data_IF_594772986085
#
_entry.id   IF_594772986085
#
_cell.length_a   1.000
_cell.length_b   1.000
_cell.length_c   1.000
_cell.angle_alpha   90.00
_cell.angle_beta   90.00
_cell.angle_gamma   90.00
#
_symmetry.space_group_name_H-M   'P 1'
#
loop_
_entity.id
_entity.type
_entity.pdbx_description
1 polymer ?
#
# COMPACT_ATOMS: atom_id res chain seq x y z
N UNK A 1 55.79 -23.68 36.34
CA UNK A 1 54.89 -24.26 36.17
C UNK A 1 54.91 -24.43 34.89
N UNK A 2 54.72 -25.85 34.12
CA UNK A 2 54.83 -26.88 33.37
C UNK A 2 54.73 -26.49 31.92
N UNK A 3 55.04 -26.62 30.82
CA UNK A 3 54.83 -25.78 29.62
C UNK A 3 53.54 -26.57 29.20
N UNK A 4 53.13 -27.58 29.96
CA UNK A 4 51.74 -28.32 29.23
C UNK A 4 50.29 -27.57 30.33
N UNK A 5 50.52 -26.83 31.13
CA UNK A 5 49.40 -26.25 31.97
C UNK A 5 49.31 -24.56 31.05
N UNK A 6 50.21 -24.14 30.41
CA UNK A 6 50.24 -23.21 29.51
C UNK A 6 49.66 -23.28 27.93
N UNK A 7 49.42 -24.31 27.86
CA UNK A 7 49.06 -25.04 26.50
C UNK A 7 47.42 -24.92 26.77
N UNK A 8 46.69 -25.84 27.81
CA UNK A 8 45.55 -26.06 28.34
C UNK A 8 45.06 -24.79 28.69
N UNK A 9 45.81 -23.65 29.30
CA UNK A 9 45.02 -22.67 29.43
C UNK A 9 44.82 -21.39 27.68
N UNK A 10 45.67 -21.87 27.16
CA UNK A 10 45.20 -21.06 25.77
C UNK A 10 44.33 -21.58 24.93
N UNK A 11 43.89 -23.11 25.15
CA UNK A 11 42.85 -23.61 24.08
C UNK A 11 41.71 -23.35 25.06
N UNK A 12 41.73 -23.13 26.61
CA UNK A 12 39.98 -22.50 26.78
C UNK A 12 40.02 -21.15 26.52
N UNK A 13 40.97 -20.51 26.32
CA UNK A 13 40.78 -18.85 26.10
C UNK A 13 40.78 -18.55 24.05
N UNK A 14 41.08 -19.67 23.54
CA UNK A 14 40.33 -19.50 22.23
C UNK A 14 39.14 -20.12 21.93
N UNK A 15 38.62 -21.16 22.97
CA UNK A 15 37.30 -21.66 22.76
C UNK A 15 35.85 -20.73 22.84
N UNK A 16 36.43 -20.02 23.85
CA UNK A 16 35.69 -18.02 24.19
C UNK A 16 35.18 -17.54 23.22
N UNK A 17 35.90 -17.33 22.02
CA UNK A 17 35.45 -16.34 21.31
C UNK A 17 35.09 -16.55 20.01
N UNK A 18 34.37 -17.91 19.82
CA UNK A 18 33.01 -18.33 18.99
C UNK A 18 32.21 -18.32 19.76
N UNK A 19 31.71 -17.44 20.54
CA UNK A 19 30.25 -16.89 20.77
C UNK A 19 29.90 -15.96 19.73
N UNK A 20 29.29 -16.41 18.74
CA UNK A 20 28.70 -16.01 17.66
C UNK A 20 28.14 -14.60 18.09
N UNK A 21 28.90 -13.14 17.28
CA UNK A 21 27.54 -12.19 17.96
C UNK A 21 26.33 -12.80 17.40
N UNK A 22 25.30 -12.89 18.23
CA UNK A 22 23.92 -12.53 18.08
C UNK A 22 23.68 -10.94 18.24
N UNK A 23 23.73 -10.93 16.50
CA UNK A 23 23.28 -9.30 16.53
C UNK A 23 22.29 -8.96 17.56
N UNK A 24 22.46 -7.99 18.65
CA UNK A 24 21.24 -7.98 19.02
C UNK A 24 20.30 -6.91 18.31
N UNK A 25 19.07 -7.25 17.93
CA UNK A 25 18.28 -6.57 16.68
C UNK A 25 17.62 -5.61 17.89
N UNK A 26 17.46 -4.35 16.76
CA UNK A 26 17.20 -3.01 17.71
C UNK A 26 15.47 -3.62 18.41
N UNK A 27 15.91 -2.55 19.60
CA UNK A 27 14.59 -2.76 20.37
C UNK A 27 13.62 -1.74 20.45
N UNK A 28 13.75 -1.04 18.78
CA UNK A 28 13.08 -0.07 18.21
C UNK A 28 11.65 -0.48 17.35
N UNK A 29 10.83 0.44 17.65
CA UNK A 29 9.78 -0.63 16.56
C UNK A 29 10.11 -0.34 15.46
N UNK A 30 9.51 -1.25 14.36
CA UNK A 30 9.76 -0.61 13.20
C UNK A 30 8.84 0.49 12.77
N UNK A 31 9.22 1.44 11.57
CA UNK A 31 8.33 2.45 11.59
C UNK A 31 7.73 2.28 10.36
N UNK A 32 6.56 2.10 10.54
CA UNK A 32 5.50 2.04 8.72
C UNK A 32 5.16 3.34 8.28
N UNK A 33 5.32 3.43 7.42
CA UNK A 33 5.17 4.73 6.28
C UNK A 33 3.50 4.38 6.24
N UNK A 34 2.30 5.10 6.33
CA UNK A 34 0.96 5.02 6.10
C UNK A 34 0.80 6.02 5.57
N UNK A 35 0.11 5.68 4.50
CA UNK A 35 -0.96 7.36 3.21
C UNK A 35 -2.18 7.02 3.93
N UNK A 36 -2.69 8.62 3.39
CA UNK A 36 -3.87 8.91 4.11
C UNK A 36 -4.96 8.19 2.95
N UNK A 37 -5.13 7.00 2.99
CA UNK A 37 -6.04 5.96 1.79
C UNK A 37 -6.15 4.31 2.33
N UNK A 38 -7.68 4.24 2.30
CA UNK A 38 -8.06 3.00 3.11
C UNK A 38 -7.08 1.48 2.89
N UNK A 39 -6.91 1.43 1.50
CA UNK A 39 -5.74 0.46 1.21
C UNK A 39 -4.59 0.14 1.85
N UNK A 40 -3.47 0.98 2.23
CA UNK A 40 -2.39 1.39 2.49
C UNK A 40 -2.68 0.77 4.12
N UNK A 41 -3.86 1.50 4.83
CA UNK A 41 -4.55 1.14 6.07
C UNK A 41 -4.68 -0.34 6.63
N UNK A 42 -5.17 -0.77 5.29
CA UNK A 42 -5.98 -2.41 5.60
C UNK A 42 -4.68 -3.20 5.36
N UNK A 43 -3.98 -2.99 4.57
CA UNK A 43 -2.69 -3.93 4.37
C UNK A 43 -1.64 -3.84 5.66
N UNK A 44 -0.99 -2.34 5.73
CA UNK A 44 -0.32 -2.07 7.36
C UNK A 44 -1.37 -3.09 8.36
N UNK A 45 -2.49 -3.33 8.61
CA UNK A 45 -3.03 -3.70 9.76
C UNK A 45 -2.64 -5.29 9.47
N UNK A 46 -3.05 -5.81 8.50
CA UNK A 46 -2.25 -7.10 8.25
C UNK A 46 -1.17 -7.53 8.29
N UNK A 47 0.00 -6.86 8.23
CA UNK A 47 1.46 -6.93 8.34
C UNK A 47 1.72 -6.86 9.72
N UNK A 48 1.02 -5.48 10.23
CA UNK A 48 1.22 -5.27 11.44
C UNK A 48 0.75 -6.51 12.50
N UNK A 49 -0.30 -6.87 12.22
CA UNK A 49 -0.91 -8.33 12.78
C UNK A 49 0.20 -9.32 12.93
N UNK A 50 0.48 -9.68 11.59
CA UNK A 50 1.74 -10.85 11.72
C UNK A 50 3.07 -10.78 12.50
N UNK A 51 3.38 -9.33 11.93
CA UNK A 51 4.84 -9.37 12.21
C UNK A 51 4.90 -9.57 14.34
N UNK A 52 3.53 -8.38 14.65
CA UNK A 52 3.75 -8.13 16.06
C UNK A 52 3.64 -9.87 17.05
N UNK A 53 2.30 -10.53 16.35
CA UNK A 53 2.30 -12.38 16.89
C UNK A 53 3.62 -13.03 16.87
N UNK A 54 4.85 -12.64 15.78
CA UNK A 54 6.22 -13.06 15.59
C UNK A 54 6.72 -12.19 16.53
N UNK A 55 6.73 -11.18 17.50
CA UNK A 55 7.62 -10.87 18.57
C UNK A 55 8.19 -9.00 17.99
N UNK A 56 7.89 -9.47 16.63
CA UNK A 56 8.41 -7.44 16.57
C UNK A 56 7.52 -6.56 16.59
N UNK A 57 8.09 -5.28 17.13
CA UNK A 57 7.31 -3.85 17.44
C UNK A 57 7.03 -3.19 16.34
N UNK A 58 5.62 -3.01 15.63
CA UNK A 58 5.06 -2.20 14.83
C UNK A 58 4.79 -0.45 15.53
N UNK A 59 4.75 0.39 14.58
CA UNK A 59 4.45 1.73 14.49
C UNK A 59 4.37 2.02 13.52
N UNK A 60 3.13 3.03 13.18
CA UNK A 60 2.94 3.67 11.96
C UNK A 60 2.98 4.96 12.22
N UNK A 61 3.33 6.02 11.01
CA UNK A 61 3.11 7.16 10.96
C UNK A 61 2.39 7.51 9.53
N UNK A 62 1.29 8.21 9.54
CA UNK A 62 0.56 8.63 8.55
C UNK A 62 0.97 10.09 8.38
N UNK A 63 1.50 10.12 6.97
CA UNK A 63 1.56 10.87 6.01
C UNK A 63 1.78 11.29 4.47
N UNK A 64 1.89 11.92 3.94
CA UNK A 64 1.51 12.40 2.48
C UNK A 64 3.16 11.41 1.72
N UNK A 65 2.81 10.75 0.70
CA UNK A 65 4.02 10.40 -0.20
C UNK A 65 5.43 10.94 -0.21
N UNK A 66 5.52 12.61 -0.41
CA UNK A 66 6.55 13.25 -0.09
C UNK A 66 7.43 12.92 1.18
N UNK A 67 6.54 12.66 1.97
CA UNK A 67 6.90 12.96 3.37
C UNK A 67 7.65 11.96 3.71
N UNK A 68 6.99 10.62 3.45
CA UNK A 68 7.17 9.38 3.77
C UNK A 68 8.68 8.90 2.85
N UNK A 69 8.42 9.37 1.73
CA UNK A 69 10.04 9.60 0.95
C UNK A 69 11.35 9.73 1.33
N UNK A 70 10.92 11.30 2.03
CA UNK A 70 11.68 11.93 2.55
C UNK A 70 12.35 11.15 4.41
N UNK A 71 11.23 10.25 4.80
CA UNK A 71 11.38 9.99 5.89
C UNK A 71 12.31 8.48 5.95
N UNK A 72 12.30 7.63 4.57
CA UNK A 72 12.29 7.12 4.15
C UNK A 72 14.12 7.06 3.82
N UNK A 73 14.40 7.83 2.97
CA UNK A 73 15.80 8.78 2.96
C UNK A 73 16.88 8.85 4.12
N UNK A 74 15.99 9.27 5.44
CA UNK A 74 16.57 10.21 6.56
C UNK A 74 16.61 8.81 7.74
N UNK A 75 15.69 7.68 7.61
CA UNK A 75 15.44 6.71 8.57
C UNK A 75 14.32 7.19 9.33
N UNK A 76 13.46 8.07 9.50
CA UNK A 76 12.61 8.36 10.17
C UNK A 76 11.54 6.94 9.75
N UNK A 77 11.61 6.35 8.83
CA UNK A 77 10.72 6.07 8.43
C UNK A 77 11.24 4.25 7.54
N UNK A 78 11.01 3.23 8.04
CA UNK A 78 11.54 1.98 7.85
C UNK A 78 11.10 1.68 6.70
N UNK A 79 9.67 1.36 6.31
CA UNK A 79 9.12 0.52 5.82
C UNK A 79 7.99 1.57 4.94
N UNK A 80 7.46 1.35 4.02
CA UNK A 80 6.21 1.64 2.74
C UNK A 80 5.77 0.43 1.90
N UNK A 81 4.70 0.20 2.52
CA UNK A 81 3.99 -1.09 1.23
C UNK A 81 3.02 -0.03 0.36
N UNK A 82 2.82 1.31 -0.06
CA UNK A 82 2.00 1.49 -0.40
C UNK A 82 2.59 2.74 -1.91
N UNK A 83 3.52 2.37 -2.11
CA UNK A 83 3.96 3.02 -3.33
C UNK A 83 3.35 2.55 -4.24
N UNK A 84 2.23 3.37 -4.72
CA UNK A 84 1.39 3.35 -6.10
C UNK A 84 2.05 3.95 -7.36
N UNK A 85 2.28 2.50 -8.06
CA UNK A 85 2.87 2.56 -9.28
C UNK A 85 1.97 2.49 -10.54
N UNK A 86 1.96 3.33 -11.51
CA UNK A 86 3.05 4.41 -12.23
C UNK A 86 2.66 5.60 -11.48
N UNK A 87 1.94 5.85 -10.95
CA UNK A 87 1.21 6.99 -10.51
C UNK A 87 2.15 8.01 -9.76
N UNK A 88 3.43 7.75 -8.87
CA UNK A 88 4.55 7.87 -8.61
C UNK A 88 6.12 8.08 -8.86
N UNK A 89 6.18 7.41 -10.20
CA UNK A 89 7.09 6.68 -10.29
C UNK A 89 8.62 8.25 -10.59
N UNK A 90 7.84 9.38 -10.74
CA UNK A 90 8.80 10.65 -10.94
C UNK A 90 9.42 10.54 -9.28
N UNK A 91 8.71 10.23 -8.85
CA UNK A 91 9.37 10.42 -7.00
C UNK A 91 10.07 8.85 -7.01
N UNK A 92 9.40 8.03 -6.96
CA UNK A 92 10.30 6.69 -6.92
C UNK A 92 12.22 7.04 -8.07
N UNK A 93 11.72 7.57 -9.36
CA UNK A 93 13.28 8.08 -10.03
C UNK A 93 13.74 8.82 -9.47
N UNK A 94 12.86 10.07 -8.06
CA UNK A 94 14.14 11.09 -7.70
C UNK A 94 15.23 10.33 -6.49
N UNK A 95 13.92 9.00 -6.08
CA UNK A 95 14.82 8.43 -5.13
C UNK A 95 15.66 7.34 -4.86
N UNK A 96 15.70 6.72 -6.19
CA UNK A 96 16.14 5.13 -6.33
C UNK A 96 16.94 4.78 -6.36
N UNK A 97 18.05 6.11 -5.45
CA UNK A 97 20.04 5.73 -4.82
C UNK A 97 19.83 5.61 -3.63
N UNK A 98 18.57 6.16 -3.00
CA UNK A 98 18.60 6.66 -1.77
C UNK A 98 17.71 5.53 -0.95
N UNK A 99 16.64 5.12 -1.40
CA UNK A 99 15.87 3.85 -0.86
C UNK A 99 15.89 3.07 -1.84
N UNK A 100 15.61 1.65 -0.57
CA UNK A 100 15.40 0.25 -2.33
C UNK A 100 14.24 -0.48 -2.24
N UNK A 101 13.94 -0.82 -3.30
CA UNK A 101 12.74 -1.30 -4.18
C UNK A 101 13.12 -2.70 -3.20
N UNK A 102 12.01 -3.26 -2.76
CA UNK A 102 12.07 -4.94 -2.31
C UNK A 102 11.03 -5.71 -3.46
N UNK A 103 9.82 -5.34 -3.83
CA UNK A 103 8.97 -6.12 -4.29
C UNK A 103 7.64 -5.21 -4.87
N UNK A 104 6.96 -5.66 -5.73
CA UNK A 104 5.58 -5.38 -6.35
C UNK A 104 4.63 -6.68 -4.87
N UNK A 105 3.82 -6.13 -4.28
CA UNK A 105 2.85 -6.29 -3.29
C UNK A 105 1.54 -6.65 -3.84
N UNK A 106 1.46 -6.08 -4.74
CA UNK A 106 0.06 -5.87 -5.16
C UNK A 106 0.22 -5.75 -6.80
N UNK A 107 -0.44 -6.45 -7.75
CA UNK A 107 -0.84 -5.75 -9.27
C UNK A 107 -2.54 -6.03 -9.45
N UNK A 108 -2.59 -5.65 -10.59
CA UNK A 108 -3.81 -5.76 -10.86
C UNK A 108 -4.50 -3.85 -10.63
N UNK A 109 -3.70 -3.20 -9.61
CA UNK A 109 -4.73 -2.02 -9.84
C UNK A 109 -5.14 -1.45 -10.68
N UNK A 110 -6.66 -0.72 -10.59
CA UNK A 110 -6.69 0.10 -11.26
C UNK A 110 -7.15 2.02 -10.91
N UNK A 111 -6.41 2.37 -11.63
CA UNK A 111 -6.60 4.61 -11.06
C UNK A 111 -6.61 5.10 -12.71
N UNK A 112 -8.00 5.24 -12.95
CA UNK A 112 -8.04 6.22 -13.62
C UNK A 112 -9.89 7.07 -13.09
N UNK A 113 -10.21 7.95 -14.36
CA UNK A 113 -11.46 8.45 -14.34
C UNK A 113 -12.92 7.70 -13.76
N UNK A 114 -13.80 7.64 -13.78
CA UNK A 114 -15.08 6.66 -13.82
C UNK A 114 -16.53 7.50 -13.57
N UNK A 115 -17.36 6.63 -14.04
CA UNK A 115 -18.55 6.94 -13.97
C UNK A 115 -19.74 5.63 -13.58
N UNK A 116 -20.83 6.24 -12.85
CA UNK A 116 -21.80 4.95 -12.79
C UNK A 116 -21.62 4.39 -14.08
N UNK A 117 -22.12 2.82 -14.29
CA UNK A 117 -23.14 2.49 -14.97
C UNK A 117 -24.32 2.85 -16.04
N UNK A 118 -25.00 3.51 -15.63
CA UNK A 118 -26.56 4.56 -16.16
C UNK A 118 -25.46 5.37 -16.77
N UNK A 119 -24.55 6.38 -16.66
CA UNK A 119 -23.62 6.94 -17.23
C UNK A 119 -22.99 6.60 -18.50
N UNK A 120 -22.12 5.42 -18.54
CA UNK A 120 -21.57 4.52 -19.24
C UNK A 120 -22.18 4.21 -20.36
N UNK A 121 -23.45 3.70 -19.68
CA UNK A 121 -24.64 3.26 -20.84
C UNK A 121 -25.12 4.38 -21.80
N UNK A 122 -25.40 5.86 -20.75
CA UNK A 122 -25.79 6.40 -22.03
C UNK A 122 -24.58 6.82 -22.40
N UNK A 123 -23.38 6.30 -23.17
CA UNK A 123 -22.66 6.33 -24.14
C UNK A 123 -21.17 7.07 -24.08
N UNK A 124 -21.10 6.99 -22.22
CA UNK A 124 -19.69 8.03 -22.03
C UNK A 124 -18.84 6.79 -21.64
N UNK A 125 -18.31 6.42 -22.59
CA UNK A 125 -17.21 5.14 -22.32
C UNK A 125 -15.37 5.57 -22.72
N UNK A 126 -15.13 6.99 -22.47
CA UNK A 126 -13.97 7.32 -22.68
C UNK A 126 -13.83 8.87 -21.92
N UNK A 127 -12.71 9.07 -22.07
CA UNK A 127 -12.48 11.00 -21.60
C UNK A 127 -12.67 11.73 -22.97
N UNK A 128 -12.82 11.67 -23.82
CA UNK A 128 -13.03 11.81 -25.22
C UNK A 128 -14.97 11.90 -25.56
N UNK A 129 -15.26 11.00 -24.67
CA UNK A 129 -16.44 11.19 -25.04
C UNK A 129 -17.78 12.17 -23.44
N UNK A 130 -16.50 12.90 -22.50
CA UNK A 130 -17.10 13.90 -21.56
C UNK A 130 -17.81 15.06 -22.38
N UNK A 131 -16.87 15.63 -23.35
CA UNK A 131 -17.40 16.95 -23.70
C UNK A 131 -18.64 16.56 -24.58
N UNK A 132 -18.94 15.58 -25.33
CA UNK A 132 -20.48 15.81 -25.69
C UNK A 132 -21.53 15.61 -25.13
N UNK A 133 -21.41 15.44 -23.56
CA UNK A 133 -22.52 15.50 -22.65
C UNK A 133 -21.73 15.96 -21.48
N UNK A 134 -21.33 17.78 -21.69
CA UNK A 134 -20.40 18.19 -20.75
C UNK A 134 -21.94 19.08 -19.93
N UNK A 135 -23.07 19.35 -20.46
CA UNK A 135 -24.41 19.90 -19.73
C UNK A 135 -24.63 19.02 -18.55
N UNK A 136 -24.48 17.70 -19.24
CA UNK A 136 -25.01 16.61 -18.19
C UNK A 136 -24.16 16.60 -16.74
N UNK A 137 -23.11 16.78 -16.65
CA UNK A 137 -22.00 16.76 -15.68
C UNK A 137 -21.79 18.28 -15.33
N UNK A 138 -22.33 18.99 -15.93
CA UNK A 138 -22.32 20.34 -15.30
C UNK A 138 -20.60 20.69 -15.52
N UNK A 139 -20.02 21.14 -16.14
CA UNK A 139 -18.52 20.94 -16.62
C UNK A 139 -17.69 20.68 -15.68
N UNK A 140 -18.02 19.53 -14.89
CA UNK A 140 -17.27 19.21 -13.30
C UNK A 140 -16.73 17.70 -13.32
N UNK A 141 -15.63 17.79 -13.17
CA UNK A 141 -14.77 16.34 -12.60
C UNK A 141 -14.59 16.29 -10.96
N UNK A 142 -14.85 15.23 -10.59
CA UNK A 142 -14.31 15.33 -9.19
C UNK A 142 -12.77 14.54 -8.96
N UNK A 143 -11.22 15.22 -8.81
CA UNK A 143 -10.26 14.61 -8.90
C UNK A 143 -9.77 14.03 -7.60
N UNK A 144 -10.34 13.95 -6.65
CA UNK A 144 -10.26 14.07 -4.91
C UNK A 144 -8.43 15.02 -4.82
N UNK A 145 -8.07 14.77 -3.58
CA UNK A 145 -6.94 16.13 -2.95
C UNK A 145 -6.04 16.28 -4.56
N UNK A 146 -5.51 17.65 -3.83
CA UNK A 146 -4.60 18.38 -5.14
C UNK A 146 -3.52 17.54 -4.94
N UNK A 147 -2.78 17.15 -4.36
CA UNK A 147 -1.70 16.30 -4.34
C UNK A 147 -1.73 15.17 -4.61
N UNK A 148 -3.05 14.33 -5.65
CA UNK A 148 -2.75 13.26 -6.24
C UNK A 148 -2.75 13.41 -7.81
N UNK A 149 -1.93 12.16 -8.37
CA UNK A 149 -1.90 12.07 -9.40
C UNK A 149 -2.89 12.54 -10.24
N UNK A 150 -4.43 11.84 -9.91
CA UNK A 150 -5.42 12.64 -10.69
C UNK A 150 -5.80 14.40 -10.78
N UNK A 151 -5.96 14.60 -10.07
CA UNK A 151 -5.73 16.33 -9.88
C UNK A 151 -4.52 16.98 -10.53
N UNK A 152 -2.99 16.45 -10.50
CA UNK A 152 -2.33 16.94 -11.87
C UNK A 152 -2.79 16.89 -13.34
N UNK A 153 -3.02 15.00 -13.55
CA UNK A 153 -3.11 14.76 -14.66
C UNK A 153 -4.88 15.60 -14.99
N UNK A 154 -6.22 15.75 -14.65
CA UNK A 154 -6.55 16.15 -15.07
C UNK A 154 -7.10 17.93 -15.01
N UNK A 155 -6.28 18.43 -14.29
CA UNK A 155 -5.89 19.89 -14.53
C UNK A 155 -5.08 19.95 -16.17
N UNK A 156 -4.04 19.45 -15.87
CA UNK A 156 -2.87 19.48 -17.27
C UNK A 156 -4.16 19.34 -18.19
N UNK A 157 -4.94 17.87 -18.24
CA UNK A 157 -6.38 18.30 -19.63
C UNK A 157 -7.22 19.33 -19.88
N UNK A 158 -7.30 19.87 -18.57
CA UNK A 158 -8.52 21.47 -18.95
C UNK A 158 -7.03 22.35 -18.85
N UNK A 159 -6.09 22.59 -18.71
CA UNK A 159 -4.92 23.67 -19.21
C UNK A 159 -4.61 23.73 -20.55
N UNK A 160 -4.58 21.93 -21.27
CA UNK A 160 -4.02 22.12 -22.42
C UNK A 160 -5.29 21.45 -23.59
N UNK A 161 -6.47 21.42 -22.97
CA UNK A 161 -7.08 21.55 -23.53
C UNK A 161 -7.65 20.14 -24.02
N UNK A 162 -7.41 19.41 -23.69
CA UNK A 162 -7.06 17.57 -23.92
C UNK A 162 -8.16 17.13 -24.11
N UNK A 163 -9.42 16.33 -24.81
CA UNK A 163 -10.45 15.91 -25.24
C UNK A 163 -11.29 17.15 -25.01
N UNK A 164 -10.88 18.59 -25.36
CA UNK A 164 -11.85 19.33 -25.30
C UNK A 164 -12.77 19.93 -24.07
N UNK A 165 -11.69 19.49 -22.91
CA UNK A 165 -12.11 20.16 -21.93
C UNK A 165 -11.68 21.08 -20.82
N UNK A 166 -11.19 22.00 -21.85
CA UNK A 166 -10.37 23.39 -21.44
C UNK A 166 -11.70 24.17 -20.69
N UNK A 167 -13.00 24.07 -20.67
CA UNK A 167 -13.94 24.48 -20.21
C UNK A 167 -14.30 24.19 -19.03
N UNK A 168 -14.03 22.97 -18.58
CA UNK A 168 -14.28 22.48 -17.59
C UNK A 168 -13.66 22.48 -16.16
N UNK A 169 -14.45 22.41 -14.82
CA UNK A 169 -13.32 22.42 -13.86
C UNK A 169 -13.04 21.31 -12.51
N UNK A 170 -11.97 20.97 -12.27
CA UNK A 170 -11.37 19.85 -11.41
C UNK A 170 -11.45 20.42 -10.65
N UNK A 171 -12.74 19.81 -9.54
CA UNK A 171 -13.03 19.75 -8.17
C UNK A 171 -11.88 18.48 -6.77
N UNK A 172 -11.40 19.66 -6.28
CA UNK A 172 -10.41 19.23 -5.69
C UNK A 172 -11.22 19.12 -4.51
N UNK A 173 -11.09 17.95 -3.38
CA UNK A 173 -11.49 17.94 -1.84
C UNK A 173 -11.23 16.55 -1.46
N UNK A 174 -10.82 16.53 -0.38
CA UNK A 174 -10.42 15.35 0.80
C UNK A 174 -11.24 13.49 0.20
N UNK A 175 -10.49 12.86 0.25
CA UNK A 175 -11.11 11.00 -0.22
C UNK A 175 -12.49 11.39 0.34
N UNK A 176 -13.09 11.81 1.55
CA UNK A 176 -13.97 11.67 2.35
C UNK A 176 -14.91 12.09 1.86
N UNK A 177 -14.85 13.78 1.34
CA UNK A 177 -15.62 13.96 0.74
C UNK A 177 -16.27 14.11 -0.89
N UNK A 178 -15.00 13.36 -1.59
CA UNK A 178 -15.30 13.11 -3.05
C UNK A 178 -16.17 11.30 -2.72
N UNK A 179 -16.24 11.18 -2.20
CA UNK A 179 -16.68 9.41 -1.28
C UNK A 179 -18.33 10.02 -1.37
N UNK A 180 -18.26 10.87 -0.21
CA UNK A 180 -19.79 11.33 0.02
C UNK A 180 -20.86 12.16 -0.87
N UNK A 181 -19.91 12.96 -2.33
CA UNK A 181 -20.13 13.63 -3.12
C UNK A 181 -20.58 12.59 -4.44
N UNK A 182 -20.05 11.43 -4.42
CA UNK A 182 -20.22 10.04 -5.14
C UNK A 182 -21.44 9.37 -4.82
N UNK A 183 -21.59 9.31 -3.44
CA UNK A 183 -22.75 8.22 -3.40
C UNK A 183 -23.81 9.43 -3.30
N UNK A 184 -23.73 10.43 -3.09
CA UNK A 184 -25.11 11.62 -2.85
C UNK A 184 -25.54 11.26 -4.47
N UNK A 185 -24.76 11.24 -5.49
CA UNK A 185 -24.70 11.13 -6.94
C UNK A 185 -25.27 10.62 -7.93
N UNK A 186 -24.69 9.16 -7.24
CA UNK A 186 -25.32 7.97 -7.45
C UNK A 186 -27.16 7.51 -6.92
N UNK A 187 -27.19 8.01 -5.53
CA UNK A 187 -28.35 8.00 -5.23
C UNK A 187 -29.34 8.84 -5.68
N UNK A 188 -29.00 10.10 -6.26
CA UNK A 188 -29.75 10.75 -6.99
C UNK A 188 -30.08 10.54 -8.71
N UNK A 189 -29.12 9.84 -8.73
CA UNK A 189 -28.87 9.34 -10.22
C UNK A 189 -28.52 10.40 -11.23
N UNK A 190 -27.96 11.22 -10.40
CA UNK A 190 -27.49 12.64 -11.25
C UNK A 190 -25.90 12.03 -11.67
N UNK A 191 -25.36 12.93 -12.78
CA UNK A 191 -24.21 12.24 -13.54
C UNK A 191 -22.95 12.83 -13.08
N UNK A 192 -22.08 12.03 -13.10
CA UNK A 192 -20.96 12.19 -12.21
C UNK A 192 -19.46 11.55 -12.62
N UNK A 193 -18.47 12.43 -12.92
CA UNK A 193 -17.69 11.95 -13.43
C UNK A 193 -16.47 11.94 -12.19
N UNK A 194 -15.61 10.73 -11.88
CA UNK A 194 -14.78 11.06 -10.78
C UNK A 194 -13.78 10.12 -10.60
N UNK A 195 -12.42 10.48 -10.09
CA UNK A 195 -11.17 9.60 -10.53
C UNK A 195 -11.92 8.55 -8.97
N UNK A 196 -11.86 6.98 -9.97
CA UNK A 196 -12.08 5.97 -9.34
C UNK A 196 -10.72 4.97 -9.32
N UNK A 197 -10.26 4.18 -8.61
CA UNK A 197 -9.40 3.15 -8.21
C UNK A 197 -10.27 1.49 -7.57
N UNK A 198 -9.24 0.99 -7.91
CA UNK A 198 -9.11 -0.41 -7.52
C UNK A 198 -7.76 -1.06 -7.08
N UNK A 199 -7.71 -1.97 -5.46
CA UNK A 199 -8.66 -1.80 -4.33
C UNK A 199 -9.69 -0.52 -3.91
N UNK A 200 -10.77 -0.49 -3.37
CA UNK A 200 -11.63 0.27 -2.87
C UNK A 200 -12.67 -0.13 -2.64
N UNK A 201 -13.64 0.12 -1.39
CA UNK A 201 -15.03 -0.42 -1.36
C UNK A 201 -15.93 0.15 -1.92
N UNK A 202 -15.69 0.90 -2.86
CA UNK A 202 -16.89 2.28 -3.59
C UNK A 202 -17.05 1.13 -4.88
N UNK A 203 -15.82 -0.04 -5.18
CA UNK A 203 -16.10 -1.34 -6.33
C UNK A 203 -17.59 -2.56 -6.38
N UNK A 204 -17.35 -2.49 -4.89
CA UNK A 204 -18.04 -3.41 -4.33
C UNK A 204 -19.71 -2.82 -4.21
N UNK A 205 -19.94 -1.57 -3.37
CA UNK A 205 -21.02 -0.87 -2.97
C UNK A 205 -21.87 0.00 -4.47
N UNK A 206 -20.76 0.37 -5.62
CA UNK A 206 -21.38 0.87 -6.37
C UNK A 206 -21.16 0.02 -8.16
N UNK A 207 -22.11 0.15 -9.02
CA UNK A 207 -21.67 -0.35 -10.23
C UNK A 207 -21.02 0.62 -11.10
N UNK A 208 -19.66 0.64 -10.88
CA UNK A 208 -19.01 1.69 -11.96
C UNK A 208 -18.15 1.02 -13.02
N UNK A 209 -18.04 2.17 -13.82
CA UNK A 209 -17.26 1.91 -15.27
C UNK A 209 -16.20 2.66 -15.47
N UNK A 210 -14.77 2.34 -15.35
CA UNK A 210 -13.76 3.24 -15.89
C UNK A 210 -13.49 3.41 -17.07
N UNK A 211 -13.46 4.82 -17.44
CA UNK A 211 -12.98 5.29 -18.68
C UNK A 211 -12.15 5.24 -19.20
N UNK A 212 -11.88 4.53 -20.54
CA UNK A 212 -10.67 4.67 -21.38
C UNK A 212 -10.27 5.97 -21.84
N UNK A 213 -8.84 5.93 -21.81
CA UNK A 213 -7.62 6.96 -22.26
C UNK A 213 -7.05 6.91 -23.65
N UNK A 214 -7.67 7.53 -24.71
CA UNK A 214 -7.60 7.28 -26.29
C UNK A 214 -5.81 7.95 -26.05
N UNK A 215 -5.72 9.11 -25.83
CA UNK A 215 -4.35 9.88 -25.55
C UNK A 215 -3.64 9.49 -24.70
N UNK A 216 -3.81 8.43 -23.80
CA UNK A 216 -2.89 7.86 -23.07
C UNK A 216 -2.46 9.23 -21.57
N UNK A 217 -3.28 9.99 -21.36
CA UNK A 217 -3.04 10.96 -20.35
C UNK A 217 -2.54 10.62 -19.28
N UNK A 218 -3.23 9.13 -18.78
CA UNK A 218 -3.14 8.37 -17.58
C UNK A 218 -1.54 7.70 -17.77
N UNK A 219 -1.34 7.04 -19.29
CA UNK A 219 -0.54 6.12 -19.40
C UNK A 219 -0.67 5.04 -19.29
N UNK A 220 -1.24 4.47 -18.85
CA UNK A 220 -1.80 3.11 -18.00
C UNK A 220 -2.49 3.41 -17.36
N UNK A 221 -4.07 3.01 -17.33
CA UNK A 221 -4.78 2.64 -16.41
C UNK A 221 -4.66 1.72 -14.77
N UNK A 222 -3.86 0.79 -15.71
CA UNK A 222 -3.38 -0.29 -15.02
C UNK A 222 -2.40 -0.04 -13.94
N UNK A 223 -2.53 -0.18 -12.52
CA UNK A 223 -1.78 -0.16 -11.48
C UNK A 223 -1.04 -1.15 -10.48
N UNK A 224 0.06 -1.17 -9.86
CA UNK A 224 1.05 -1.96 -8.93
C UNK A 224 1.49 -1.04 -7.76
N UNK A 225 1.40 -1.96 -6.61
CA UNK A 225 1.96 -1.41 -5.71
C UNK A 225 3.15 -2.03 -5.16
N UNK A 226 4.26 -1.28 -5.20
CA UNK A 226 5.65 -1.64 -4.72
C UNK A 226 5.73 -1.26 -2.76
N UNK A 227 6.48 -2.15 -2.56
CA UNK A 227 7.46 -2.36 -1.06
C UNK A 227 8.48 -1.65 -1.39
N UNK A 228 8.44 -0.21 -0.37
CA UNK A 228 9.89 0.04 -0.24
C UNK A 228 10.43 0.44 0.83
N UNK A 229 12.07 0.31 1.12
CA UNK A 229 12.63 0.32 2.30
C UNK A 229 13.47 1.42 2.14
N UNK A 230 13.96 1.95 3.55
CA UNK A 230 14.80 2.60 3.68
C UNK A 230 16.40 1.76 3.69
N UNK A 231 17.79 2.29 3.26
CA UNK A 231 18.69 2.05 2.88
C UNK A 231 18.85 1.34 4.27
N UNK A 232 19.96 0.12 4.50
CA UNK A 232 20.01 -0.32 5.88
C UNK A 232 19.34 -1.93 6.28
N UNK A 233 18.30 -1.54 5.98
CA UNK A 233 16.82 -2.09 6.50
C UNK A 233 16.98 -3.64 6.50
N UNK A 234 17.45 -3.89 5.32
CA UNK A 234 17.86 -5.25 5.02
C UNK A 234 18.90 -6.14 6.08
N UNK A 235 19.72 -5.18 5.93
CA UNK A 235 20.94 -6.07 7.92
C UNK A 235 20.54 -5.46 8.66
N UNK A 236 19.55 -4.55 8.98
CA UNK A 236 19.13 -4.29 10.79
C UNK A 236 17.97 -5.52 10.70
N UNK A 237 16.93 -5.91 9.72
CA UNK A 237 15.74 -6.61 10.11
C UNK A 237 15.89 -7.14 9.18
N UNK A 238 16.66 -8.38 8.75
CA UNK A 238 16.79 -9.43 7.96
C UNK A 238 15.11 -10.50 7.48
N UNK A 239 14.93 -10.94 8.80
CA UNK A 239 14.05 -11.32 8.83
C UNK A 239 12.57 -10.72 8.10
N UNK A 240 12.53 -9.83 8.94
CA UNK A 240 11.46 -8.73 8.14
C UNK A 240 11.59 -8.21 6.68
N UNK A 241 12.60 -8.18 6.24
CA UNK A 241 13.00 -7.53 4.97
C UNK A 241 12.50 -9.21 4.23
N UNK A 242 12.75 -10.68 4.29
CA UNK A 242 12.79 -11.72 3.80
C UNK A 242 10.89 -11.76 3.80
N UNK A 243 10.68 -11.21 4.63
CA UNK A 243 8.56 -11.45 5.06
C UNK A 243 7.95 -10.38 3.83
N UNK A 244 8.62 -9.11 4.05
CA UNK A 244 8.30 -7.78 2.86
C UNK A 244 8.65 -8.41 1.47
N UNK A 245 9.62 -9.52 1.12
CA UNK A 245 9.93 -10.02 -0.65
C UNK A 245 8.92 -10.54 -0.91
N UNK A 246 8.49 -11.30 0.29
CA UNK A 246 7.24 -12.75 0.17
C UNK A 246 5.73 -11.95 0.21
N UNK A 247 5.40 -10.84 0.96
CA UNK A 247 4.07 -11.02 0.73
C UNK A 247 3.79 -10.01 -0.44
N UNK A 248 2.94 -11.22 -0.71
CA UNK A 248 1.89 -9.79 -1.98
C UNK A 248 0.38 -10.03 -1.84
N UNK A 249 -0.06 -9.34 -1.83
CA UNK A 249 -1.54 -9.43 -1.83
C UNK A 249 -2.69 -9.56 -3.09
N UNK A 250 -3.36 -10.44 -3.40
CA UNK A 250 -4.43 -10.15 -3.98
C UNK A 250 -5.28 -8.90 -3.83
N UNK A 251 -5.94 -8.33 -5.24
CA UNK A 251 -6.87 -7.42 -5.51
C UNK A 251 -8.22 -7.35 -4.26
N UNK A 252 -8.57 -8.65 -4.98
CA UNK A 252 -9.80 -9.04 -3.89
C UNK A 252 -9.56 -9.09 -2.74
N UNK A 253 -8.70 -9.60 -2.17
CA UNK A 253 -7.97 -9.86 -0.46
C UNK A 253 -8.60 -8.02 -0.14
N UNK A 254 -7.33 -7.06 -0.48
CA UNK A 254 -7.25 -5.75 -0.06
C UNK A 254 -8.82 -4.94 -0.14
N UNK A 255 -9.70 -5.54 -1.21
CA UNK A 255 -10.73 -5.10 -1.38
C UNK A 255 -11.52 -5.25 -0.28
N UNK A 256 -11.73 -6.42 0.10
CA UNK A 256 -12.34 -7.07 1.29
C UNK A 256 -11.69 -6.45 2.67
N UNK A 257 -10.81 -6.26 2.65
CA UNK A 257 -10.07 -5.78 3.84
C UNK A 257 -10.91 -4.40 3.82
N UNK A 258 -10.80 -2.97 2.77
CA UNK A 258 -11.51 -2.45 2.68
C UNK A 258 -12.78 -2.05 3.11
N UNK A 259 -13.49 -2.73 2.49
CA UNK A 259 -14.96 -2.99 2.54
C UNK A 259 -14.98 -3.17 4.16
N UNK A 260 -14.13 -4.15 5.31
CA UNK A 260 -14.99 -4.17 6.34
C UNK A 260 -14.08 -2.74 7.07
N UNK A 261 -13.35 -2.83 6.60
CA UNK A 261 -12.66 -1.26 7.86
C UNK A 261 -12.80 -0.16 7.56
N UNK A 262 -13.06 0.12 5.74
CA UNK A 262 -13.89 1.61 5.56
C UNK A 262 -15.19 1.57 4.99
N UNK A 263 -16.10 0.52 5.09
CA UNK A 263 -17.64 1.08 4.85
C UNK A 263 -18.15 0.15 5.92
N UNK A 264 -17.77 -0.95 6.45
CA UNK A 264 -18.40 -1.64 7.47
C UNK A 264 -17.77 -0.96 8.99
N UNK A 265 -17.22 -0.31 9.10
CA UNK A 265 -16.34 0.57 10.34
C UNK A 265 -15.58 -0.88 11.61
N UNK A 266 -15.57 -1.53 10.86
CA UNK A 266 -14.86 -2.66 11.71
C UNK A 266 -13.38 -2.13 12.59
N UNK A 267 -12.81 -2.65 13.31
CA UNK A 267 -11.77 -2.93 14.00
C UNK A 267 -10.88 -3.36 12.97
N UNK A 268 -9.99 -2.35 12.47
CA UNK A 268 -8.65 -2.94 12.02
C UNK A 268 -7.58 -4.17 11.81
N UNK A 269 -7.49 -4.35 13.38
CA UNK A 269 -7.19 -5.45 13.64
C UNK A 269 -7.60 -6.79 13.80
N UNK A 270 -9.15 -6.33 14.23
CA UNK A 270 -10.26 -8.03 14.53
C UNK A 270 -10.16 -8.08 12.67
N UNK A 271 -10.20 -7.34 11.96
CA UNK A 271 -10.37 -7.80 10.14
C UNK A 271 -9.02 -8.88 9.70
N UNK A 272 -8.10 -8.14 10.56
CA UNK A 272 -6.40 -8.51 10.15
C UNK A 272 -6.65 -10.14 10.80
N UNK A 273 -6.79 -9.93 12.04
CA UNK A 273 -6.96 -11.11 12.89
C UNK A 273 -7.68 -11.88 11.69
N UNK A 274 -9.28 -12.20 11.75
CA UNK A 274 -10.02 -12.60 11.05
C UNK A 274 -9.44 -13.63 10.01
N UNK A 275 -9.11 -12.42 8.86
CA UNK A 275 -8.54 -12.72 7.68
C UNK A 275 -7.28 -14.19 8.13
N UNK A 276 -6.18 -13.27 8.69
CA UNK A 276 -5.17 -14.35 8.78
C UNK A 276 -5.41 -15.58 9.47
N UNK A 277 -6.32 -15.81 10.00
CA UNK A 277 -7.05 -16.88 10.75
C UNK A 277 -7.59 -18.19 9.89
N UNK A 278 -8.60 -17.53 8.59
CA UNK A 278 -8.92 -18.00 7.42
C UNK A 278 -7.92 -18.31 6.45
N UNK A 279 -6.79 -17.48 5.96
CA UNK A 279 -5.71 -17.32 5.53
C UNK A 279 -4.51 -17.92 5.59
N UNK A 280 -4.43 -18.97 6.59
CA UNK A 280 -3.47 -18.88 7.31
C UNK A 280 -2.36 -20.05 6.63
N UNK A 281 -2.74 -20.91 5.30
CA UNK A 281 -1.74 -21.20 4.51
C UNK A 281 -1.22 -20.42 3.44
N UNK A 282 -1.87 -18.95 3.24
CA UNK A 282 -1.27 -18.18 2.28
C UNK A 282 -0.38 -16.97 3.21
N UNK A 283 -0.39 -16.74 4.65
CA UNK A 283 0.14 -16.17 5.85
C UNK A 283 1.58 -16.98 5.52
N UNK A 284 1.37 -18.43 5.83
CA UNK A 284 2.31 -19.53 6.05
C UNK A 284 3.54 -19.41 4.67
N UNK A 285 3.20 -18.48 3.32
CA UNK A 285 4.25 -18.75 2.30
C UNK A 285 4.95 -17.19 2.37
N UNK A 286 4.15 -16.37 3.34
CA UNK A 286 4.49 -14.96 3.00
C UNK A 286 5.88 -15.21 4.41
N UNK A 287 5.66 -16.12 5.36
CA UNK A 287 6.69 -16.49 6.72
C UNK A 287 7.42 -17.60 6.46
N UNK A 288 7.65 -17.63 4.79
CA UNK A 288 8.51 -19.01 4.47
C UNK A 288 9.69 -19.02 4.48
N UNK A 289 10.82 -19.63 5.36
CA UNK A 289 12.08 -19.95 6.10
C UNK A 289 12.56 -17.93 6.60
N UNK A 290 11.09 -17.52 7.15
CA UNK A 290 11.64 -16.57 8.27
C UNK A 290 11.30 -16.87 9.44
N UNK A 291 12.04 -16.67 10.78
CA UNK A 291 12.29 -16.81 12.22
C UNK A 291 12.11 -15.57 12.82
N UNK A 292 11.62 -15.49 13.81
CA UNK A 292 11.28 -14.34 15.39
C UNK A 292 12.70 -14.00 15.23
N UNK A 293 12.40 -13.00 16.16
CA UNK A 293 13.78 -12.12 17.18
C UNK A 293 14.38 -13.43 17.72
N UNK A 294 13.85 -14.05 18.16
CA UNK A 294 14.28 -15.42 18.82
C UNK A 294 14.92 -16.61 18.38
N UNK A 295 14.79 -16.37 16.83
CA UNK A 295 15.56 -17.53 16.46
C UNK A 295 14.32 -18.71 16.02
N UNK A 296 12.96 -18.82 16.44
CA UNK A 296 12.11 -19.47 16.13
C UNK A 296 11.45 -19.42 14.97
N UNK A 297 10.81 -20.38 14.03
CA UNK A 297 10.18 -20.73 13.29
C UNK A 297 8.99 -19.92 13.40
N UNK A 298 8.79 -18.81 12.45
CA UNK A 298 8.16 -17.48 12.99
C UNK A 298 6.75 -18.02 12.24
N UNK A 299 6.40 -18.85 11.23
CA UNK A 299 4.96 -19.45 11.26
C UNK A 299 4.42 -20.52 12.62
N UNK A 300 5.17 -21.29 12.73
CA UNK A 300 4.94 -21.95 13.93
C UNK A 300 4.43 -21.02 14.96
N UNK A 301 5.33 -20.14 15.27
CA UNK A 301 4.92 -19.23 16.45
C UNK A 301 3.66 -18.38 16.26
N UNK A 302 3.52 -18.16 15.32
CA UNK A 302 1.88 -17.48 14.46
C UNK A 302 0.88 -18.53 14.95
N UNK A 303 1.48 -19.62 14.53
CA UNK A 303 0.12 -20.92 14.71
C UNK A 303 -0.40 -21.09 16.20
N UNK A 304 0.96 -21.43 16.82
CA UNK A 304 0.64 -21.47 18.21
C UNK A 304 0.38 -20.55 19.45
N UNK A 305 0.18 -19.28 18.66
CA UNK A 305 0.02 -17.33 19.14
C UNK A 305 -1.36 -17.71 19.23
N UNK A 306 -1.80 -17.79 17.89
CA UNK A 306 -3.44 -17.71 17.55
C UNK A 306 -4.65 -19.28 17.48
N UNK A 307 -3.59 -19.88 18.29
CA UNK A 307 -4.28 -21.24 18.50
C UNK A 307 -5.47 -22.00 17.62
N UNK A 308 -3.83 -22.00 16.63
CA UNK A 308 -4.44 -22.92 15.06
C UNK A 308 -4.12 -24.33 15.35
N UNK A 309 -4.85 -24.82 15.90
CA UNK A 309 -3.99 -26.44 15.31
C UNK A 309 -4.23 -27.27 14.45
#
# INVERSE_FOLDING_TARGET
>A
MNKLTIFILSFVLLVGLLSGSVLAQSEEPIMFGEGDWPGIRAKNSVVEFILENIGYEIERTTARDPIIHQGLTQGDIDVFIGSWMPQIMDMRNKYKDEINYVTQNMTEGLYTMAVPQYVYEAGVKSHADLQKHADKFEKKMYVGPAGWASSKKMNKAIDEDIYGLGDWTAINSSQSALMAQVDKSINEEEWIVFVGWRPHWMNAEYNLKYLEDPDRLWESPYSWVDTLTRKGFKEDYPQVYRFLQQFRVDVEDNDQWIYEIGYNERDEMEVAEEWVKNNILEVRRWLSMVETPAGENAYQTLVNNLNLD
#
